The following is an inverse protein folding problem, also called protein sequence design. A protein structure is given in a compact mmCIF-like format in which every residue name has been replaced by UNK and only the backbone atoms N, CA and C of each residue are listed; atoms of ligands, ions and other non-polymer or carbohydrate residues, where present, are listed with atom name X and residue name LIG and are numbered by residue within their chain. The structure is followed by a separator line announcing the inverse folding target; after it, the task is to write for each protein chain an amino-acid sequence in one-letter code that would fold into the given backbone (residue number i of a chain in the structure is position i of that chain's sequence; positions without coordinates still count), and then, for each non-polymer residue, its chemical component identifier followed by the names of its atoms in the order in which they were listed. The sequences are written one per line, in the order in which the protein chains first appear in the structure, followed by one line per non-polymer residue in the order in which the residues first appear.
data_IF_253128195297
#
_entry.id   IF_253128195297
#
_cell.length_a   1.000
_cell.length_b   1.000
_cell.length_c   1.000
_cell.angle_alpha   90.00
_cell.angle_beta   90.00
_cell.angle_gamma   90.00
#
_symmetry.space_group_name_H-M   'P 1'
#
loop_
_entity.id
_entity.type
_entity.pdbx_description
1 polymer ?
#
# COMPACT_ATOMS: atom_id res chain seq x y z
N UNK A 1 8.14 0.29 19.07
CA UNK A 1 7.94 -0.42 17.89
C UNK A 1 7.93 -2.00 17.68
N UNK A 2 6.93 -2.60 17.25
CA UNK A 2 6.28 -4.33 16.93
C UNK A 2 7.71 -4.64 16.59
N UNK A 3 8.23 -5.11 17.12
CA UNK A 3 9.84 -5.97 16.48
C UNK A 3 9.14 -7.00 16.16
N UNK A 4 9.57 -7.55 14.66
CA UNK A 4 9.16 -8.88 14.10
C UNK A 4 7.82 -8.86 13.76
N UNK A 5 7.27 -8.76 14.20
CA UNK A 5 5.46 -8.64 14.36
C UNK A 5 4.47 -7.91 13.65
N UNK A 6 5.54 -7.17 11.91
CA UNK A 6 4.99 -6.62 11.35
C UNK A 6 4.10 -7.40 10.61
N UNK A 7 3.61 -8.71 10.79
CA UNK A 7 2.76 -9.66 9.24
C UNK A 7 1.64 -9.89 10.19
N UNK A 8 1.71 -10.06 12.09
CA UNK A 8 0.79 -9.94 12.60
C UNK A 8 -0.21 -8.68 12.77
N UNK A 9 0.72 -7.14 12.71
CA UNK A 9 -0.24 -6.01 12.39
C UNK A 9 -0.75 -5.93 11.10
N UNK A 10 -0.19 -6.36 10.09
CA UNK A 10 -1.18 -6.26 9.28
C UNK A 10 -2.67 -6.85 9.01
N UNK A 11 -2.46 -8.28 9.52
CA UNK A 11 -3.52 -9.49 9.50
C UNK A 11 -4.79 -8.70 10.89
N UNK A 12 -4.07 -7.95 11.84
CA UNK A 12 -4.61 -7.49 12.49
C UNK A 12 -5.48 -6.37 12.52
N UNK A 13 -4.89 -5.72 11.47
CA UNK A 13 -5.85 -4.34 10.89
C UNK A 13 -6.42 -4.23 9.90
N UNK A 14 -7.74 -3.46 9.94
CA UNK A 14 -8.89 -2.90 8.98
C UNK A 14 -8.09 -2.18 7.83
N UNK A 15 -7.20 -1.64 7.66
CA UNK A 15 -6.57 -0.91 6.46
C UNK A 15 -4.71 -1.00 6.92
N UNK A 16 -4.22 -0.78 6.10
CA UNK A 16 -1.87 -0.50 6.12
C UNK A 16 -1.85 1.03 5.55
N UNK A 17 -1.18 2.13 5.82
CA UNK A 17 -0.33 2.46 5.22
C UNK A 17 0.93 2.48 5.10
N UNK A 18 1.49 2.55 4.11
CA UNK A 18 2.92 1.62 3.91
C UNK A 18 3.57 2.67 3.10
N UNK A 19 4.99 2.48 3.42
CA UNK A 19 5.99 3.35 2.63
C UNK A 19 7.09 2.27 1.80
N UNK A 20 6.89 1.13 1.79
CA UNK A 20 7.94 0.16 1.01
C UNK A 20 7.28 -0.95 0.21
N UNK A 21 7.50 -0.82 -1.26
CA UNK A 21 6.73 -1.33 -1.82
C UNK A 21 6.87 -3.29 -1.57
N UNK A 22 7.95 -3.72 -0.89
CA UNK A 22 8.15 -4.94 -0.40
C UNK A 22 7.32 -5.36 1.01
N UNK A 23 7.00 -4.41 1.82
CA UNK A 23 5.86 -4.49 2.83
C UNK A 23 4.59 -4.46 2.38
N UNK A 24 4.40 -3.97 1.28
CA UNK A 24 2.89 -3.74 -0.04
C UNK A 24 2.51 -5.81 -0.31
N UNK A 25 4.10 -6.08 -0.78
CA UNK A 25 3.73 -7.43 -0.89
C UNK A 25 3.16 -8.78 0.31
N UNK A 26 3.58 -8.12 1.09
CA UNK A 26 3.38 -8.91 2.48
C UNK A 26 1.99 -8.71 3.02
N UNK A 27 1.33 -7.34 2.84
CA UNK A 27 0.52 -6.81 3.20
C UNK A 27 -0.75 -7.18 2.17
N UNK A 28 -0.56 -7.49 0.94
CA UNK A 28 -1.40 -8.13 -0.18
C UNK A 28 -1.50 -9.47 0.36
N UNK A 29 -0.64 -10.49 0.95
CA UNK A 29 -0.70 -11.59 1.22
C UNK A 29 -1.27 -11.92 2.71
N UNK A 30 -1.24 -10.72 3.94
CA UNK A 30 -2.18 -10.78 4.72
C UNK A 30 -3.74 -10.11 4.17
N UNK A 31 -3.99 -9.89 3.35
CA UNK A 31 -5.08 -9.73 3.00
C UNK A 31 -5.89 -8.30 3.28
N UNK A 32 -4.81 -7.31 3.56
CA UNK A 32 -5.12 -5.92 4.37
C UNK A 32 -5.05 -5.03 3.46
N UNK A 33 -6.34 -4.54 3.24
CA UNK A 33 -6.00 -3.19 2.42
C UNK A 33 -5.31 -2.19 2.55
N UNK A 34 -4.49 -1.55 1.68
CA UNK A 34 -3.69 -0.50 1.39
C UNK A 34 -3.17 0.32 0.87
N UNK A 35 -2.58 2.10 1.44
CA UNK A 35 -2.14 2.61 0.63
C UNK A 35 -0.94 2.77 0.84
N UNK A 36 -0.25 3.00 -0.43
CA UNK A 36 1.67 2.99 -0.52
C UNK A 36 1.76 4.43 -0.29
N UNK A 37 2.14 5.12 0.58
CA UNK A 37 2.84 6.59 0.16
C UNK A 37 4.57 6.16 0.16
N UNK A 38 5.03 7.30 -1.01
CA UNK A 38 6.77 7.22 -0.84
C UNK A 38 6.82 8.42 -1.44
N UNK A 39 7.86 8.88 -0.76
CA UNK A 39 8.65 10.46 -1.02
C UNK A 39 9.83 10.24 -1.14
N UNK A 40 11.03 10.16 -2.05
CA UNK A 40 12.41 10.07 -2.36
C UNK A 40 12.66 11.17 -2.58
N UNK A 41 14.03 11.69 -2.57
CA UNK A 41 14.40 12.98 -3.08
C UNK A 41 14.73 12.92 -4.46
N UNK A 42 13.87 14.15 -5.56
CA UNK A 42 13.08 14.18 -6.16
C UNK A 42 14.61 14.07 -7.39
N UNK A 43 15.78 13.82 -7.25
CA UNK A 43 17.12 13.47 -7.88
C UNK A 43 17.05 11.69 -8.34
N UNK A 44 16.93 11.47 -7.10
CA UNK A 44 16.32 9.52 -7.53
C UNK A 44 15.39 9.02 -7.50
N UNK A 45 15.03 10.10 -7.88
CA UNK A 45 13.38 9.45 -8.25
C UNK A 45 13.46 9.39 -9.68
N UNK A 46 13.91 10.61 -10.27
CA UNK A 46 14.24 11.08 -11.51
C UNK A 46 14.92 10.11 -12.45
N UNK A 47 16.19 9.44 -11.29
CA UNK A 47 16.91 8.50 -12.05
C UNK A 47 16.33 7.14 -11.89
N UNK A 48 15.90 6.96 -11.11
CA UNK A 48 14.09 5.56 -11.16
C UNK A 48 13.67 5.52 -11.69
N UNK A 49 12.98 6.32 -12.47
CA UNK A 49 11.52 6.53 -13.43
C UNK A 49 12.37 6.19 -14.61
N UNK A 50 13.69 6.73 -15.15
CA UNK A 50 14.87 6.30 -16.36
C UNK A 50 14.96 5.48 -16.46
N UNK A 51 15.43 4.21 -15.33
CA UNK A 51 15.75 3.07 -15.28
C UNK A 51 14.46 2.19 -15.16
N UNK A 52 13.18 2.52 -14.47
CA UNK A 52 11.94 1.43 -14.45
C UNK A 52 10.99 1.79 -15.45
N UNK A 53 11.22 0.98 -16.15
CA UNK A 53 10.14 1.02 -17.43
C UNK A 53 8.80 1.07 -16.91
N UNK A 54 8.06 1.00 -15.32
CA UNK A 54 7.20 0.52 -14.99
C UNK A 54 5.89 1.46 -14.91
N UNK A 55 4.99 1.14 -15.18
CA UNK A 55 4.04 2.36 -14.78
C UNK A 55 3.31 2.30 -13.12
N UNK A 56 3.69 1.48 -12.52
CA UNK A 56 3.37 1.38 -10.71
C UNK A 56 5.51 0.70 -10.14
N UNK A 57 4.98 0.90 -9.27
CA UNK A 57 6.54 0.78 -7.96
C UNK A 57 5.75 -0.13 -6.96
N UNK A 58 4.72 -0.76 -6.79
CA UNK A 58 3.83 -1.60 -5.64
C UNK A 58 4.15 -2.91 -6.43
N UNK A 59 4.63 -3.92 -5.61
CA UNK A 59 4.67 -5.14 -5.80
C UNK A 59 3.30 -5.94 -6.35
N UNK A 60 2.29 -5.33 -5.38
CA UNK A 60 1.23 -5.49 -6.00
C UNK A 60 0.35 -5.43 -7.61
N UNK A 61 0.81 -3.74 -7.34
CA UNK A 61 0.47 -3.32 -9.22
C UNK A 61 1.05 -3.92 -9.80
N UNK A 62 2.18 -4.08 -9.61
CA UNK A 62 3.12 -4.79 -10.90
C UNK A 62 2.39 -6.16 -11.08
N UNK A 63 2.34 -6.86 -10.18
CA UNK A 63 2.12 -8.42 -10.30
C UNK A 63 0.42 -8.18 -11.25
N UNK A 64 -0.47 -7.62 -10.83
CA UNK A 64 -1.94 -6.89 -11.19
C UNK A 64 -1.96 -6.35 -12.85
N UNK A 65 -0.87 -5.73 -12.97
CA UNK A 65 -0.96 -5.11 -14.40
C UNK A 65 -1.65 -3.31 -14.06
N UNK A 66 -2.12 -3.05 -13.30
CA UNK A 66 -3.03 -2.33 -13.33
C UNK A 66 -3.18 -1.77 -11.51
N UNK A 67 -3.60 -0.66 -11.32
CA UNK A 67 -3.70 -0.06 -10.16
C UNK A 67 -4.38 -1.08 -9.42
N UNK A 68 -4.00 -1.94 -8.25
CA UNK A 68 -5.11 -2.65 -7.74
C UNK A 68 -4.99 -2.06 -6.01
N UNK A 69 -3.66 -1.51 -5.86
CA UNK A 69 -3.48 -0.39 -4.66
C UNK A 69 -3.24 1.05 -4.91
N UNK A 70 -3.97 1.98 -3.91
CA UNK A 70 -3.17 3.36 -4.15
C UNK A 70 -2.38 3.67 -4.11
N UNK A 71 -1.46 3.90 -5.06
CA UNK A 71 -0.05 4.69 -4.65
C UNK A 71 -0.08 6.66 -5.27
N UNK A 72 0.28 7.07 -3.83
CA UNK A 72 0.81 8.09 -3.60
C UNK A 72 2.50 8.75 -3.63
N UNK A 73 2.63 8.97 -4.35
CA UNK A 73 4.23 9.00 -5.30
C UNK A 73 4.56 10.69 -4.92
N UNK A 74 6.08 10.94 -4.39
CA UNK A 74 6.11 12.47 -4.24
C UNK A 74 5.30 13.45 -4.04
N UNK A 75 5.04 14.34 -4.43
CA UNK A 75 4.09 15.51 -4.22
C UNK A 75 2.64 14.84 -4.08
N UNK A 76 2.09 13.64 -4.50
CA UNK A 76 0.91 13.01 -4.35
C UNK A 76 0.70 12.46 -2.85
N UNK A 77 2.24 12.41 -1.91
CA UNK A 77 2.50 11.79 -1.03
C UNK A 77 2.60 12.81 0.17
N UNK A 78 1.43 13.31 0.29
CA UNK A 78 0.94 14.06 1.16
C UNK A 78 0.01 14.03 2.14
N UNK A 79 -0.20 14.32 3.15
CA UNK A 79 -1.14 14.15 4.42
C UNK A 79 -2.38 14.02 3.95
N UNK A 80 -3.13 15.14 3.41
CA UNK A 80 -4.38 15.29 3.01
C UNK A 80 -4.68 13.82 2.40
N UNK A 81 -4.20 13.98 1.18
CA UNK A 81 -4.45 12.69 0.42
C UNK A 81 -4.03 11.49 0.60
N UNK A 82 -3.06 10.68 1.10
CA UNK A 82 -3.00 9.89 2.56
C UNK A 82 -4.09 9.28 3.26
N UNK A 83 -4.93 10.44 4.07
CA UNK A 83 -5.37 10.32 4.93
C UNK A 83 -7.56 10.46 3.67
N UNK A 84 -7.32 10.98 2.24
CA UNK A 84 -8.29 10.96 1.79
C UNK A 84 -7.99 9.36 1.20
N UNK A 85 -7.38 8.63 1.01
CA UNK A 85 -7.28 7.05 0.20
C UNK A 85 -7.48 6.43 1.05
N UNK A 86 -7.18 6.42 2.77
CA UNK A 86 -7.43 5.75 3.49
C UNK A 86 -8.69 5.73 4.28
N UNK A 87 -9.25 6.85 4.59
CA UNK A 87 -10.76 6.76 5.00
C UNK A 87 -11.62 5.80 4.87
N UNK A 88 -11.82 5.88 3.42
CA UNK A 88 -12.93 4.93 2.51
C UNK A 88 -12.49 3.04 3.22
N UNK A 89 -10.88 2.56 3.31
CA UNK A 89 -10.58 1.42 3.22
C UNK A 89 -10.82 1.08 5.06
N UNK A 90 -10.99 2.43 6.04
CA UNK A 90 -11.06 2.18 7.16
C UNK A 90 -12.50 2.32 7.55
N UNK A 91 -13.78 2.93 6.50
CA UNK A 91 -15.24 2.99 6.85
C UNK A 91 -15.75 1.67 6.08
N UNK A 92 -15.09 1.18 5.09
CA UNK A 92 -15.50 -0.23 4.71
C UNK A 92 -15.09 -1.33 5.57
N UNK A 93 -14.27 -1.09 6.36
CA UNK A 93 -13.83 -2.14 7.46
C UNK A 93 -15.40 -3.07 8.43
N UNK A 94 -15.99 -2.06 8.55
CA UNK A 94 -17.41 -2.30 9.33
C UNK A 94 -18.25 -3.35 8.35
N UNK A 95 -18.29 -2.82 7.23
CA UNK A 95 -19.24 -3.57 6.79
C UNK A 95 -19.09 -5.28 5.68
N UNK A 96 -17.60 -5.53 5.92
CA UNK A 96 -17.09 -6.76 5.30
C UNK A 96 -16.52 -7.75 6.32
N UNK A 97 -17.11 -9.03 6.47
CA UNK A 97 -17.12 -10.05 7.12
C UNK A 97 -15.45 -10.46 7.23
N UNK A 98 -14.67 -10.48 8.17
CA UNK A 98 -13.51 -10.73 8.05
C UNK A 98 -12.95 -12.04 7.52
N UNK A 99 -14.36 -12.66 7.39
CA UNK A 99 -13.80 -14.33 6.83
C UNK A 99 -14.08 -14.57 5.41
N UNK A 100 -15.14 -13.36 4.85
CA UNK A 100 -14.54 -13.34 3.58
C UNK A 100 -13.27 -12.44 2.62
N UNK A 101 -12.33 -11.95 3.49
CA UNK A 101 -10.90 -11.73 3.01
C UNK A 101 -10.37 -13.27 3.57
N UNK A 102 -11.02 -14.38 3.98
CA UNK A 102 -10.14 -15.55 3.76
C UNK A 102 -10.43 -16.63 2.46
N UNK A 103 -11.07 -16.40 2.05
CA UNK A 103 -11.14 -17.33 0.56
C UNK A 103 -9.80 -17.16 -0.17
N UNK A 104 -9.45 -18.27 -1.47
CA UNK A 104 -8.86 -18.56 -2.15
C UNK A 104 -9.03 -17.43 -3.68
#
# INVERSE_FOLDING_TARGET
MLDGMGREAMVASDAALLASGTAALECMLAKCPMVVGYRMKPFTFWLAKRLVKTDYVSLPNLLAGRELVKELLQEECEPQKLAAALLPLLANGENQPRDARHLP
#
